data_IF_662437783458
#
_entry.id   IF_662437783458
#
_cell.length_a   1.000
_cell.length_b   1.000
_cell.length_c   1.000
_cell.angle_alpha   90.00
_cell.angle_beta   90.00
_cell.angle_gamma   90.00
#
_symmetry.space_group_name_H-M   'P 1'
#
loop_
_entity.id
_entity.type
_entity.pdbx_description
1 polymer ?
#
# COMPACT_ATOMS: atom_id res chain seq x y z
N UNK A 1 -21.07 7.62 -5.42
CA UNK A 1 -21.53 6.52 -4.55
C UNK A 1 -20.59 5.59 -3.64
N UNK A 2 -20.46 6.02 -2.37
CA UNK A 2 -19.20 6.03 -1.54
C UNK A 2 -18.22 4.52 -1.91
N UNK A 3 -16.87 5.00 -2.93
CA UNK A 3 -16.52 4.38 -3.35
C UNK A 3 -14.62 3.87 -2.49
N UNK A 4 -14.96 4.60 -1.30
CA UNK A 4 -13.59 4.41 -0.68
C UNK A 4 -13.83 3.60 0.43
N UNK A 5 -12.92 2.58 0.53
CA UNK A 5 -12.65 2.15 1.79
C UNK A 5 -12.14 2.72 3.13
N UNK A 6 -13.10 2.64 4.53
CA UNK A 6 -12.65 3.43 5.40
C UNK A 6 -11.41 2.63 6.12
N UNK A 7 -10.59 3.07 6.16
CA UNK A 7 -9.51 2.80 7.30
C UNK A 7 -8.74 3.25 7.96
N UNK A 8 -9.63 4.42 9.13
CA UNK A 8 -9.22 4.87 10.34
C UNK A 8 -8.82 3.60 11.14
N UNK A 9 -9.13 2.59 10.92
CA UNK A 9 -8.82 1.63 11.80
C UNK A 9 -8.12 0.57 11.37
N UNK A 10 -7.40 -0.37 11.23
CA UNK A 10 -6.51 -1.22 11.12
C UNK A 10 -7.29 -2.40 11.24
N UNK A 11 -8.05 -2.92 12.56
CA UNK A 11 -8.36 -4.05 12.76
C UNK A 11 -10.14 -3.93 12.60
N UNK A 12 -10.22 -3.02 11.55
CA UNK A 12 -11.71 -2.58 11.59
C UNK A 12 -12.21 -1.87 10.28
N UNK A 13 -12.13 -2.43 9.39
CA UNK A 13 -12.11 -1.79 7.71
C UNK A 13 -13.74 -2.04 7.39
N UNK A 14 -14.27 -0.91 6.96
CA UNK A 14 -16.03 -0.94 6.51
C UNK A 14 -15.28 -0.36 5.28
N UNK A 15 -16.88 -0.77 4.79
CA UNK A 15 -16.94 -0.80 3.29
C UNK A 15 -18.80 -0.15 2.93
N UNK A 16 -19.27 0.50 2.07
CA UNK A 16 -20.69 0.77 1.71
C UNK A 16 -20.61 0.52 0.71
N UNK A 17 -21.71 -0.68 0.39
CA UNK A 17 -21.83 -0.76 -1.28
C UNK A 17 -23.29 -0.50 -1.52
N UNK A 18 -23.90 0.72 -1.98
CA UNK A 18 -25.17 1.31 -1.97
C UNK A 18 -25.79 1.00 -0.72
N UNK A 19 -26.56 -0.42 -0.66
CA UNK A 19 -27.43 -0.02 0.48
C UNK A 19 -27.09 -1.97 1.28
N UNK A 20 -25.92 -1.98 0.74
CA UNK A 20 -25.06 -2.94 1.45
C UNK A 20 -23.69 -2.86 2.69
N UNK A 21 -23.37 -3.00 3.81
CA UNK A 21 -22.40 -2.73 4.60
C UNK A 21 -21.54 -4.16 4.48
N UNK A 22 -20.09 -3.64 4.26
CA UNK A 22 -19.19 -4.63 4.79
C UNK A 22 -18.44 -4.00 5.69
N UNK A 23 -17.90 -5.00 6.11
CA UNK A 23 -16.93 -4.64 7.70
C UNK A 23 -16.17 -5.89 8.02
N UNK A 24 -14.82 -5.56 7.90
CA UNK A 24 -14.03 -6.73 8.22
C UNK A 24 -13.56 -6.61 9.49
N UNK A 25 -13.76 -7.57 10.31
CA UNK A 25 -13.38 -7.63 11.77
C UNK A 25 -11.78 -8.40 11.75
N UNK A 26 -10.94 -8.08 12.50
CA UNK A 26 -9.84 -8.62 13.24
C UNK A 26 -8.31 -8.13 12.13
N UNK A 27 -8.74 -7.50 11.11
CA UNK A 27 -7.78 -6.59 10.19
C UNK A 27 -7.28 -7.34 8.94
N UNK A 28 -6.48 -7.03 8.09
CA UNK A 28 -5.95 -7.65 6.88
C UNK A 28 -4.66 -7.88 7.18
N UNK A 29 -3.71 -9.22 7.19
CA UNK A 29 -2.59 -9.65 7.21
C UNK A 29 -1.80 -8.71 5.92
N UNK A 30 -0.80 -8.01 6.16
CA UNK A 30 -0.23 -7.26 4.94
C UNK A 30 0.80 -8.02 4.95
N UNK A 31 1.61 -9.21 5.52
CA UNK A 31 2.77 -9.80 5.41
C UNK A 31 2.18 -11.59 4.50
N UNK A 32 2.73 -11.35 3.46
CA UNK A 32 2.10 -12.76 2.43
C UNK A 32 1.23 -12.51 1.59
N UNK A 33 1.84 -12.07 0.53
CA UNK A 33 0.47 -12.00 -0.72
C UNK A 33 -0.10 -13.26 -0.81
N UNK A 34 0.15 -14.81 -0.70
CA UNK A 34 -0.38 -15.94 -0.77
C UNK A 34 -1.98 -16.14 -0.49
N UNK A 35 -2.52 -15.32 1.01
CA UNK A 35 -3.33 -15.70 1.57
C UNK A 35 -4.12 -14.74 1.89
N UNK A 36 -5.26 -14.38 2.09
CA UNK A 36 -6.43 -13.13 2.14
C UNK A 36 -7.41 -13.91 2.97
N UNK A 37 -6.97 -14.66 4.68
CA UNK A 37 -7.89 -14.90 5.67
C UNK A 37 -8.48 -13.50 5.67
N UNK A 38 -9.91 -13.43 6.26
CA UNK A 38 -10.75 -12.43 6.68
C UNK A 38 -11.78 -13.11 7.66
N UNK A 39 -12.11 -12.24 8.38
CA UNK A 39 -13.57 -12.61 8.81
C UNK A 39 -14.18 -11.15 8.65
N UNK A 40 -15.32 -11.90 7.56
CA UNK A 40 -16.33 -10.52 6.57
C UNK A 40 -17.21 -10.74 7.38
N UNK A 41 -18.37 -9.60 8.27
CA UNK A 41 -19.49 -9.06 8.12
C UNK A 41 -20.27 -8.30 6.97
N UNK A 42 -21.31 -8.92 6.67
CA UNK A 42 -21.89 -8.48 5.83
C UNK A 42 -23.30 -8.05 6.10
N UNK A 43 -23.85 -6.80 5.77
CA UNK A 43 -24.98 -6.04 6.50
C UNK A 43 -25.95 -5.60 5.61
N UNK A 44 -27.87 -6.05 5.41
CA UNK A 44 -28.32 -6.09 4.54
C UNK A 44 -29.40 -5.28 5.06
N UNK A 45 -29.94 -4.06 5.32
CA UNK A 45 -31.03 -3.32 6.06
C UNK A 45 -31.34 -4.40 7.50
N UNK A 46 -31.79 -5.24 8.38
CA UNK A 46 -31.63 -5.74 9.43
C UNK A 46 -31.13 -7.24 9.23
N UNK A 47 -30.70 -7.67 8.21
CA UNK A 47 -30.11 -9.10 8.60
C UNK A 47 -28.65 -8.89 8.33
N UNK A 48 -27.82 -9.49 8.73
CA UNK A 48 -25.97 -9.62 9.01
C UNK A 48 -25.66 -11.37 9.26
N UNK A 49 -24.99 -11.23 8.38
CA UNK A 49 -24.14 -12.66 8.04
C UNK A 49 -22.79 -12.17 8.14
N UNK A 50 -21.98 -13.24 9.23
CA UNK A 50 -20.88 -12.75 9.53
C UNK A 50 -19.87 -14.31 9.24
N UNK A 51 -18.91 -14.47 8.13
CA UNK A 51 -18.18 -15.79 8.18
C UNK A 51 -17.17 -15.44 8.32
N UNK A 52 -15.90 -16.39 8.29
CA UNK A 52 -14.53 -16.39 8.18
C UNK A 52 -14.01 -17.24 6.59
N UNK A 53 -13.59 -16.59 5.96
CA UNK A 53 -12.97 -17.33 4.90
C UNK A 53 -11.53 -16.58 4.04
N UNK A 54 -11.31 -16.97 3.30
CA UNK A 54 -10.33 -16.99 2.65
C UNK A 54 -11.10 -16.35 0.91
N UNK A 55 -10.57 -15.26 1.11
CA UNK A 55 -11.00 -14.42 -0.08
C UNK A 55 -10.77 -14.34 -1.82
N UNK A 56 -8.85 -15.24 -1.34
CA UNK A 56 -8.36 -15.58 -2.49
C UNK A 56 -9.01 -17.37 -2.71
N UNK A 57 -9.62 -18.16 -1.82
CA UNK A 57 -10.47 -19.25 -1.92
C UNK A 57 -11.83 -18.92 -3.16
N UNK A 58 -11.68 -19.01 -4.54
CA UNK A 58 -13.32 -19.01 -5.37
C UNK A 58 -13.96 -19.78 -4.82
N UNK A 59 -14.28 -20.61 -4.68
CA UNK A 59 -14.86 -22.03 -4.26
C UNK A 59 -15.57 -21.66 -2.75
N UNK A 60 -15.11 -21.36 -1.60
CA UNK A 60 -15.58 -20.73 -0.77
C UNK A 60 -16.04 -19.11 -1.07
N UNK A 61 -15.57 -18.38 -1.93
CA UNK A 61 -16.20 -17.07 -1.78
C UNK A 61 -17.57 -17.08 -2.81
N UNK A 62 -17.82 -18.63 -3.57
CA UNK A 62 -19.31 -18.49 -4.40
C UNK A 62 -19.87 -18.93 -3.70
N UNK A 63 -19.73 -19.91 -2.34
CA UNK A 63 -20.45 -20.58 -1.75
C UNK A 63 -20.93 -18.95 -0.50
N UNK A 64 -20.42 -18.19 -0.02
CA UNK A 64 -20.46 -17.11 0.60
C UNK A 64 -21.72 -16.26 0.13
N UNK A 65 -20.93 -15.86 -1.66
CA UNK A 65 -22.11 -15.02 -1.93
C UNK A 65 -23.30 -15.80 -2.60
N UNK A 66 -23.88 -17.10 -3.08
CA UNK A 66 -24.84 -18.07 -2.93
C UNK A 66 -25.52 -17.64 -1.75
N UNK A 67 -24.98 -17.76 -0.53
CA UNK A 67 -25.72 -17.66 0.86
C UNK A 67 -26.23 -16.28 0.95
N UNK A 68 -25.46 -15.22 0.82
CA UNK A 68 -26.06 -13.75 0.97
C UNK A 68 -26.95 -13.75 0.18
N UNK A 69 -26.90 -14.06 -1.35
CA UNK A 69 -27.84 -13.88 -2.18
C UNK A 69 -28.78 -14.26 -2.09
N UNK A 70 -29.11 -15.59 -1.15
CA UNK A 70 -30.27 -16.18 -0.96
C UNK A 70 -31.16 -15.61 0.28
N UNK A 71 -29.98 -15.28 1.66
CA UNK A 71 -30.70 -14.79 2.87
C UNK A 71 -31.10 -13.45 2.33
N UNK A 72 -30.52 -12.70 1.75
CA UNK A 72 -30.96 -11.11 1.41
C UNK A 72 -31.91 -10.95 0.35
N UNK A 73 -32.00 -12.07 -0.85
CA UNK A 73 -33.22 -12.12 -1.33
C UNK A 73 -32.60 -11.12 -2.55
N UNK A 74 -31.47 -11.30 -2.70
CA UNK A 74 -30.48 -9.77 -3.83
C UNK A 74 -30.03 -11.31 -4.65
N UNK A 75 -29.90 -10.70 -6.14
CA UNK A 75 -29.66 -11.46 -7.55
C UNK A 75 -27.94 -11.69 -7.04
N UNK A 76 -27.62 -12.83 -7.61
CA UNK A 76 -26.60 -13.15 -7.15
C UNK A 76 -25.70 -12.81 -8.18
N UNK A 77 -25.53 -12.26 -9.18
CA UNK A 77 -25.05 -11.13 -10.02
C UNK A 77 -24.37 -10.03 -9.37
N UNK A 78 -25.37 -9.28 -8.64
CA UNK A 78 -25.39 -8.34 -7.90
C UNK A 78 -24.51 -8.76 -6.79
N UNK A 79 -24.48 -9.30 -5.97
CA UNK A 79 -23.29 -9.94 -5.34
C UNK A 79 -22.33 -10.08 -5.82
N UNK A 80 -21.82 -10.86 -6.55
CA UNK A 80 -20.89 -10.89 -7.68
C UNK A 80 -20.16 -10.03 -7.35
N UNK A 81 -20.39 -9.12 -8.67
CA UNK A 81 -19.89 -7.62 -8.33
C UNK A 81 -19.63 -6.92 -7.40
N UNK A 82 -20.53 -6.79 -6.07
CA UNK A 82 -19.77 -6.27 -4.59
C UNK A 82 -18.62 -6.59 -4.28
N UNK A 83 -18.67 -8.14 -4.52
CA UNK A 83 -17.30 -8.65 -3.77
C UNK A 83 -16.18 -9.26 -4.52
N UNK A 84 -16.27 -8.81 -5.62
CA UNK A 84 -15.15 -8.53 -6.47
C UNK A 84 -14.61 -7.13 -6.44
N UNK A 85 -15.66 -5.98 -6.24
CA UNK A 85 -15.12 -4.56 -6.20
C UNK A 85 -14.41 -4.80 -4.61
N UNK A 86 -15.17 -4.79 -3.61
CA UNK A 86 -14.72 -5.23 -2.21
C UNK A 86 -13.28 -6.06 -2.35
N UNK A 87 -12.82 -6.64 -2.92
CA UNK A 87 -11.38 -7.38 -3.45
C UNK A 87 -10.53 -6.97 -4.10
N UNK A 88 -10.87 -6.07 -4.85
CA UNK A 88 -9.86 -5.11 -5.78
C UNK A 88 -9.65 -4.24 -4.75
N UNK A 89 -10.33 -3.28 -3.56
CA UNK A 89 -10.35 -2.43 -2.87
C UNK A 89 -8.98 -3.07 -2.00
N UNK A 90 -9.64 -4.25 -1.50
CA UNK A 90 -8.46 -4.49 -0.57
C UNK A 90 -6.85 -5.07 -0.62
N UNK A 91 -7.28 -5.26 -2.06
CA UNK A 91 -5.95 -5.18 -2.95
C UNK A 91 -5.28 -4.25 -2.97
N UNK A 92 -5.60 -2.78 -3.58
CA UNK A 92 -5.22 -1.87 -3.50
C UNK A 92 -4.79 -1.06 -2.44
N UNK A 93 -5.90 -1.47 -1.16
CA UNK A 93 -5.15 -1.39 -0.06
C UNK A 93 -4.07 -2.29 0.85
N UNK A 94 -3.83 -3.13 0.14
CA UNK A 94 -2.58 -4.03 0.76
C UNK A 94 -1.17 -3.39 0.14
N UNK A 95 -1.42 -3.18 -1.29
CA UNK A 95 -0.11 -2.50 -2.48
C UNK A 95 0.14 -1.10 -1.25
N UNK A 96 -0.69 -0.07 -1.23
CA UNK A 96 -0.41 0.97 -0.33
C UNK A 96 0.56 0.70 1.10
N UNK A 97 -0.45 -0.18 1.59
CA UNK A 97 0.12 -0.57 2.94
C UNK A 97 1.67 -1.24 2.78
N UNK A 98 2.09 -2.12 1.72
CA UNK A 98 2.78 -2.86 1.30
C UNK A 98 4.39 -1.70 1.00
N UNK A 99 3.69 -0.54 0.30
CA UNK A 99 4.65 0.73 -0.22
C UNK A 99 5.38 1.45 1.55
N UNK A 100 4.30 1.96 1.80
CA UNK A 100 4.30 2.57 3.27
C UNK A 100 5.53 2.13 4.00
N UNK A 101 5.68 0.55 4.19
CA UNK A 101 6.42 -0.51 4.78
C UNK A 101 8.05 -0.47 4.35
N UNK A 102 7.98 -0.27 2.87
CA UNK A 102 9.02 -0.54 2.54
C UNK A 102 9.78 0.89 2.67
N UNK A 103 9.02 2.53 2.21
CA UNK A 103 10.01 3.37 2.76
C UNK A 103 9.59 3.69 3.93
N UNK A 104 9.47 3.36 4.86
CA UNK A 104 9.51 3.04 5.85
C UNK A 104 10.73 2.39 6.64
N UNK A 105 10.85 1.75 5.77
CA UNK A 105 12.57 0.50 5.97
C UNK A 105 13.96 0.93 5.24
N UNK A 106 13.47 2.03 4.15
CA UNK A 106 14.55 3.06 3.56
C UNK A 106 15.50 3.07 4.93
N UNK A 107 16.74 2.86 5.04
CA UNK A 107 17.46 3.20 6.02
C UNK A 107 17.70 4.98 5.63
N UNK A 108 17.15 6.15 6.88
CA UNK A 108 17.68 7.22 6.48
C UNK A 108 19.27 6.99 6.66
N UNK A 109 19.90 7.59 5.49
CA UNK A 109 21.27 7.63 5.36
C UNK A 109 21.55 8.15 6.45
N UNK A 110 21.98 7.70 7.17
CA UNK A 110 23.56 8.32 8.38
C UNK A 110 24.60 8.37 7.84
N UNK A 111 24.37 9.96 7.68
CA UNK A 111 26.23 10.33 7.30
C UNK A 111 27.00 9.54 8.43
N UNK A 112 27.82 8.78 7.28
CA UNK A 112 29.03 7.84 8.11
C UNK A 112 30.07 8.75 9.00
N UNK A 113 30.33 8.55 9.57
CA UNK A 113 31.31 9.51 10.83
C UNK A 113 32.26 10.41 9.80
N UNK A 114 32.84 9.80 8.67
CA UNK A 114 33.59 10.82 7.93
C UNK A 114 32.47 12.02 7.31
N UNK A 115 31.43 11.61 6.56
CA UNK A 115 30.82 12.87 5.72
C UNK A 115 30.10 13.66 7.09
N UNK A 116 29.96 13.11 8.49
CA UNK A 116 29.83 14.41 9.46
C UNK A 116 30.56 15.12 9.72
N UNK A 117 31.93 14.66 10.16
CA UNK A 117 33.59 15.58 9.99
C UNK A 117 33.43 16.70 8.65
N UNK A 118 33.02 16.32 7.75
CA UNK A 118 33.01 17.08 6.36
C UNK A 118 32.16 18.31 6.81
N UNK A 119 30.43 17.81 7.19
CA UNK A 119 29.86 18.79 7.41
C UNK A 119 29.74 19.49 8.29
N UNK A 120 30.62 19.11 9.67
CA UNK A 120 30.98 19.89 10.61
C UNK A 120 31.77 20.94 10.26
N UNK A 121 32.85 20.35 8.77
CA UNK A 121 33.92 21.39 8.83
C UNK A 121 33.24 22.40 7.97
N UNK A 122 32.70 22.29 7.10
CA UNK A 122 31.38 22.76 6.39
C UNK A 122 30.96 23.95 7.05
N UNK A 123 30.03 23.84 8.16
CA UNK A 123 29.30 24.74 8.96
C UNK A 123 30.05 25.43 9.62
N UNK A 124 31.36 25.08 10.39
CA UNK A 124 32.63 25.84 11.01
C UNK A 124 32.99 26.76 9.76
N UNK A 125 33.62 26.43 8.93
CA UNK A 125 34.49 27.19 7.78
C UNK A 125 33.27 28.07 7.32
N UNK A 126 32.07 28.16 6.87
CA UNK A 126 31.32 29.58 6.61
C UNK A 126 32.10 30.24 4.91
N UNK A 127 32.43 29.06 3.80
CA UNK A 127 32.83 29.37 3.00
C UNK A 127 34.50 29.86 2.49
N UNK A 128 35.03 29.47 1.71
CA UNK A 128 35.60 30.18 0.86
C UNK A 128 35.18 29.04 -0.39
N UNK A 129 34.78 29.29 -1.58
CA UNK A 129 34.40 29.12 -2.88
C UNK A 129 35.96 28.37 -3.17
N UNK A 130 36.33 26.87 -3.28
CA UNK A 130 37.60 26.29 -4.22
C UNK A 130 36.47 26.16 -5.68
N UNK A 131 37.37 27.40 -6.65
CA UNK A 131 37.23 27.12 -7.80
C UNK A 131 37.46 26.06 -8.17
N UNK A 132 36.31 25.59 -9.31
CA UNK A 132 36.35 24.70 -10.22
C UNK A 132 37.99 25.24 -11.59
N UNK A 133 39.06 24.73 -11.10
CA UNK A 133 39.99 24.97 -11.85
C UNK A 133 40.85 23.29 -11.83
N UNK A 134 39.94 21.95 -12.58
CA UNK A 134 41.01 21.31 -13.31
C UNK A 134 40.16 20.05 -14.13
N UNK A 135 39.61 21.11 -15.03
CA UNK A 135 39.10 20.31 -16.49
C UNK A 135 39.56 21.51 -17.53
N UNK A 136 40.80 21.87 -18.21
CA UNK A 136 40.82 22.38 -19.04
C UNK A 136 42.50 22.50 -19.10
N UNK A 137 43.31 21.32 -19.74
CA UNK A 137 44.34 21.11 -19.86
C UNK A 137 45.34 20.10 -20.14
N UNK A 138 44.29 19.47 -21.10
CA UNK A 138 45.19 18.09 -21.98
C UNK A 138 44.70 18.62 -23.27
N UNK A 139 44.58 19.26 -23.74
CA UNK A 139 44.17 19.76 -25.65
C UNK A 139 44.99 20.96 -25.95
N UNK A 140 46.23 20.95 -25.37
CA UNK A 140 46.80 22.17 -26.45
C UNK A 140 48.35 22.01 -26.15
N UNK A 141 48.78 20.94 -26.17
CA UNK A 141 50.40 20.66 -26.47
C UNK A 141 50.68 19.79 -27.63
N UNK A 142 50.35 19.67 -28.68
CA UNK A 142 50.24 19.74 -29.65
C UNK A 142 50.23 20.81 -31.04
N UNK A 143 51.61 21.50 -30.48
CA UNK A 143 51.68 22.70 -31.72
C UNK A 143 52.64 23.98 -31.30
N UNK A 144 54.40 23.00 -31.72
CA UNK A 144 55.65 23.37 -31.12
C UNK A 144 56.46 22.52 -30.52
N UNK A 145 56.67 21.89 -31.64
CA UNK A 145 58.54 22.12 -31.90
C UNK A 145 59.24 21.26 -32.83
N UNK A 146 59.96 21.48 -34.21
CA UNK A 146 60.11 21.36 -34.98
C UNK A 146 59.78 20.31 -36.07
#
# INVERSE_FOLDING_TARGET
MATALSTENREYITWQYQELNFALLGGLKIEGLERMRVTLKVEYKQQAIRHNLDLYNTESLDKLVRRCAERFTLGTTYMAGAFATLINLLETYRLDQLKLLVKEKEPVKQLTPAERKQAEAWQKNGLPMMETETSKNTCAKACREV
#
